data_IF_303590701859
#
_entry.id   IF_303590701859
#
_cell.length_a   1.000
_cell.length_b   1.000
_cell.length_c   1.000
_cell.angle_alpha   90.00
_cell.angle_beta   90.00
_cell.angle_gamma   90.00
#
_symmetry.space_group_name_H-M   'P 1'
#
loop_
_entity.id
_entity.type
_entity.pdbx_description
1 polymer ?
#
# COMPACT_ATOMS: atom_id res chain seq x y z
N UNK A 1 -19.20 4.80 10.68
CA UNK A 1 -17.89 3.69 10.75
C UNK A 1 -17.67 2.83 9.62
N UNK A 2 -18.79 1.93 9.61
CA UNK A 2 -18.94 0.91 8.60
C UNK A 2 -18.48 1.84 6.77
N UNK A 3 -19.21 2.72 6.79
CA UNK A 3 -19.07 3.53 5.32
C UNK A 3 -17.76 4.15 4.97
N UNK A 4 -16.92 4.66 6.59
CA UNK A 4 -16.16 4.96 5.55
C UNK A 4 -14.77 4.23 5.58
N UNK A 5 -15.44 2.66 6.12
CA UNK A 5 -14.33 1.56 6.05
C UNK A 5 -14.48 0.92 4.76
N UNK A 6 -15.97 0.79 4.14
CA UNK A 6 -16.28 0.51 2.68
C UNK A 6 -15.83 1.14 1.88
N UNK A 7 -15.84 2.65 1.67
CA UNK A 7 -15.03 3.67 1.39
C UNK A 7 -13.93 3.63 0.77
N UNK A 8 -13.11 3.32 1.86
CA UNK A 8 -11.46 3.30 1.78
C UNK A 8 -11.01 2.04 0.91
N UNK A 9 -11.76 0.92 1.56
CA UNK A 9 -11.63 -0.70 0.86
C UNK A 9 -11.70 -0.14 -0.58
N UNK A 10 -12.64 0.14 -1.16
CA UNK A 10 -13.37 0.61 -2.64
C UNK A 10 -12.09 1.39 -3.23
N UNK A 11 -11.59 2.59 -2.58
CA UNK A 11 -10.88 3.18 -3.03
C UNK A 11 -9.30 2.38 -3.25
N UNK A 12 -8.58 1.74 -1.86
CA UNK A 12 -7.67 0.51 -2.30
C UNK A 12 -7.92 0.03 -3.35
N UNK A 13 -9.16 -0.77 -3.89
CA UNK A 13 -9.66 -1.41 -4.68
C UNK A 13 -9.32 -0.75 -6.16
N UNK A 14 -9.96 -0.03 -6.37
CA UNK A 14 -9.55 0.74 -7.31
C UNK A 14 -8.25 1.33 -8.31
N UNK A 15 -7.46 1.95 -6.54
CA UNK A 15 -6.19 2.51 -6.83
C UNK A 15 -5.11 1.34 -7.28
N UNK A 16 -5.08 -0.13 -6.62
CA UNK A 16 -5.15 -1.11 -7.09
C UNK A 16 -4.91 -1.77 -8.57
N UNK A 17 -6.18 -2.01 -9.31
CA UNK A 17 -6.78 -1.76 -10.22
C UNK A 17 -6.09 -0.81 -10.95
N UNK A 18 -6.51 -0.14 -10.89
CA UNK A 18 -5.89 1.59 -12.12
C UNK A 18 -4.19 1.46 -12.05
N UNK A 19 -3.43 1.16 -10.98
CA UNK A 19 -2.05 0.63 -10.73
C UNK A 19 -1.46 -0.47 -11.43
N UNK A 20 -2.03 -1.79 -11.21
CA UNK A 20 -2.25 -2.82 -12.14
C UNK A 20 -2.29 -3.17 -13.93
N UNK A 21 -3.58 -2.28 -13.90
CA UNK A 21 -3.69 -2.18 -15.40
C UNK A 21 -2.54 -0.57 -16.07
N UNK A 22 -2.36 0.05 -15.23
CA UNK A 22 -0.85 0.92 -15.92
C UNK A 22 -0.09 -0.04 -16.19
N UNK A 23 0.39 -0.49 -15.23
CA UNK A 23 1.73 -1.84 -15.21
C UNK A 23 1.54 -2.69 -16.85
N UNK A 24 0.38 -3.38 -16.76
CA UNK A 24 0.33 -4.10 -17.68
C UNK A 24 -0.29 -3.45 -19.31
N UNK A 25 -0.68 -1.89 -19.38
CA UNK A 25 -0.23 -1.19 -20.57
C UNK A 25 1.18 -0.66 -20.77
N UNK A 26 1.58 -0.26 -19.75
CA UNK A 26 3.11 -0.03 -19.78
C UNK A 26 4.05 -1.08 -20.29
N UNK A 27 3.98 -2.25 -20.13
CA UNK A 27 4.33 -3.20 -20.41
C UNK A 27 3.98 -3.59 -21.89
N UNK A 28 2.65 -3.66 -21.97
CA UNK A 28 2.39 -4.11 -23.50
C UNK A 28 2.98 -2.63 -24.26
N UNK A 29 3.01 -1.84 -23.93
CA UNK A 29 3.32 -0.28 -24.94
C UNK A 29 4.97 -0.72 -25.37
N UNK A 30 5.63 -1.16 -24.36
CA UNK A 30 6.94 -0.96 -24.14
C UNK A 30 7.34 -2.69 -25.38
N UNK A 31 6.51 -3.40 -25.12
CA UNK A 31 6.66 -4.75 -26.28
C UNK A 31 6.68 -4.11 -27.97
N UNK A 32 5.56 -3.18 -27.72
CA UNK A 32 5.14 -3.18 -29.12
C UNK A 32 5.55 -1.89 -29.84
N UNK A 33 6.71 -1.67 -28.96
CA UNK A 33 7.64 -0.22 -29.54
C UNK A 33 8.95 -1.36 -30.12
N UNK A 34 9.31 -0.98 -31.18
CA UNK A 34 10.63 -1.42 -32.23
C UNK A 34 11.66 -0.94 -30.98
N UNK A 35 11.80 0.21 -31.08
CA UNK A 35 12.63 0.94 -30.39
C UNK A 35 12.25 1.73 -29.32
N UNK A 36 13.02 2.50 -28.14
CA UNK A 36 12.06 2.63 -26.46
C UNK A 36 13.75 4.17 -26.88
N UNK A 37 13.09 5.36 -26.42
CA UNK A 37 14.03 6.48 -26.00
C UNK A 37 15.05 5.40 -24.84
N UNK A 38 15.66 5.34 -25.35
CA UNK A 38 17.58 5.20 -24.97
C UNK A 38 17.82 3.54 -25.24
N UNK A 39 17.13 3.26 -26.46
CA UNK A 39 17.36 1.43 -26.64
C UNK A 39 17.10 0.39 -25.26
N UNK A 40 17.13 0.57 -24.06
CA UNK A 40 17.30 -0.04 -23.46
C UNK A 40 15.85 -0.37 -22.80
N UNK A 41 15.10 -1.47 -23.27
CA UNK A 41 13.76 -2.04 -23.01
C UNK A 41 13.79 -2.81 -21.60
N UNK A 42 14.96 -3.25 -21.21
CA UNK A 42 15.03 -4.11 -20.00
C UNK A 42 15.26 -3.04 -18.90
N UNK A 43 15.35 -1.35 -18.69
CA UNK A 43 15.75 -0.72 -18.02
C UNK A 43 14.18 -0.07 -17.84
N UNK A 44 13.21 0.30 -18.79
CA UNK A 44 11.93 0.79 -19.02
C UNK A 44 11.23 -0.43 -17.87
N UNK A 45 11.09 -1.75 -18.61
CA UNK A 45 10.58 -2.77 -17.72
C UNK A 45 10.96 -2.62 -16.06
N UNK A 46 11.87 -2.55 -15.91
CA UNK A 46 12.41 -2.22 -14.09
C UNK A 46 11.93 -1.32 -13.35
N UNK A 47 11.89 0.13 -13.98
CA UNK A 47 11.22 1.38 -13.86
C UNK A 47 10.03 0.81 -13.18
N UNK A 48 9.11 0.29 -14.66
CA UNK A 48 7.73 0.12 -14.35
C UNK A 48 7.43 -0.37 -13.00
N UNK A 49 7.87 -1.67 -12.88
CA UNK A 49 8.01 -2.68 -11.61
C UNK A 49 8.95 -2.35 -10.45
N UNK A 50 9.68 -1.36 -10.09
CA UNK A 50 10.42 -0.65 -9.48
C UNK A 50 9.85 0.60 -8.54
N UNK A 51 8.80 1.34 -9.44
CA UNK A 51 8.33 2.60 -8.72
C UNK A 51 6.68 2.21 -7.79
N UNK A 52 6.47 1.21 -7.90
CA UNK A 52 5.24 0.90 -6.88
C UNK A 52 5.62 0.61 -5.58
N UNK A 53 7.07 0.00 -5.65
CA UNK A 53 7.45 -0.90 -4.68
C UNK A 53 8.32 0.03 -3.99
N UNK A 54 8.94 1.36 -4.52
CA UNK A 54 9.62 2.49 -4.05
C UNK A 54 8.64 3.24 -3.34
N UNK A 55 6.90 3.42 -3.77
CA UNK A 55 6.44 4.32 -3.08
C UNK A 55 5.77 3.47 -1.93
N UNK A 56 6.05 2.31 -1.77
CA UNK A 56 5.52 1.46 -1.04
C UNK A 56 6.45 1.25 0.42
N UNK A 57 7.60 1.54 -0.04
CA UNK A 57 8.86 1.66 0.45
C UNK A 57 9.11 2.90 1.58
N UNK A 58 8.83 3.97 0.60
CA UNK A 58 8.97 5.33 1.31
C UNK A 58 7.96 5.61 2.04
N UNK A 59 6.81 5.42 1.84
CA UNK A 59 5.78 5.31 3.10
C UNK A 59 6.10 4.18 4.62
N UNK A 60 6.54 3.02 3.45
CA UNK A 60 7.31 2.44 5.73
C UNK A 60 8.41 3.23 6.08
N UNK A 61 9.42 3.54 5.18
CA UNK A 61 9.98 3.84 6.30
C UNK A 61 9.57 5.61 6.76
N UNK A 62 8.89 6.56 6.21
CA UNK A 62 8.67 8.06 6.68
C UNK A 62 6.84 7.89 7.82
N UNK A 63 6.62 6.57 7.15
CA UNK A 63 4.92 6.92 7.92
C UNK A 63 5.21 5.80 9.53
N UNK A 64 5.79 5.17 9.85
CA UNK A 64 5.67 4.95 10.86
C UNK A 64 5.99 5.51 12.07
N UNK A 65 5.19 6.10 13.00
CA UNK A 65 5.41 7.14 14.52
C UNK A 65 4.43 5.80 15.68
N UNK A 66 4.25 4.75 15.39
CA UNK A 66 3.63 3.74 16.18
C UNK A 66 3.87 2.40 15.96
N UNK A 67 4.57 1.88 16.15
CA UNK A 67 4.88 0.74 15.86
C UNK A 67 4.71 0.25 17.25
N UNK A 68 3.75 0.80 18.12
CA UNK A 68 2.79 -0.03 19.06
C UNK A 68 2.30 -1.20 19.58
N UNK A 69 2.81 -1.97 19.51
CA UNK A 69 1.62 -3.64 19.94
C UNK A 69 1.23 -2.83 21.10
N UNK A 70 0.12 -3.20 21.23
CA UNK A 70 -1.00 -3.10 21.82
C UNK A 70 -0.70 -3.93 23.72
N UNK A 71 -0.03 -3.32 24.19
CA UNK A 71 0.80 -3.79 25.28
C UNK A 71 -0.36 -3.90 26.15
N UNK A 72 -1.00 -4.93 26.70
CA UNK A 72 -1.91 -5.17 27.79
C UNK A 72 -2.73 -3.77 28.23
N UNK A 73 -3.65 -3.72 28.21
CA UNK A 73 -5.04 -3.12 28.74
C UNK A 73 -4.07 -3.56 30.28
N UNK A 74 -4.44 -2.90 31.38
CA UNK A 74 -3.74 -2.73 32.38
C UNK A 74 -5.26 -3.47 33.17
N UNK A 75 -5.11 -4.59 33.93
CA UNK A 75 -6.38 -5.10 34.51
C UNK A 75 -7.06 -4.07 35.41
N UNK A 76 -7.99 -3.60 34.66
CA UNK A 76 -9.23 -2.72 35.59
C UNK A 76 -9.39 -3.13 36.30
N UNK A 77 -9.13 -2.73 37.71
CA UNK A 77 -8.81 -3.04 39.16
C UNK A 77 -10.59 -3.01 39.12
N UNK A 78 -10.97 -4.53 39.39
CA UNK A 78 -11.98 -4.52 39.55
C UNK A 78 -12.32 -4.15 40.92
N UNK A 79 -13.86 -2.88 41.02
CA UNK A 79 -13.62 -2.55 42.16
C UNK A 79 -14.54 -3.51 42.80
N UNK A 80 -14.08 -2.82 44.43
CA UNK A 80 -14.36 -4.06 45.41
C UNK A 80 -15.70 -4.05 45.43
N UNK A 81 -16.27 -5.12 45.89
CA UNK A 81 -18.00 -5.73 46.06
C UNK A 81 -18.61 -4.49 47.21
N UNK A 82 -19.66 -4.15 46.86
CA UNK A 82 -20.59 -2.75 47.68
C UNK A 82 -20.43 -3.74 49.26
N UNK A 83 -19.74 -3.36 50.27
CA UNK A 83 -19.70 -3.91 51.57
C UNK A 83 -21.43 -3.92 51.87
N UNK A 84 -21.97 -5.13 53.06
CA UNK A 84 -23.31 -4.66 52.91
C UNK A 84 -23.21 -3.93 54.04
#
# INVERSE_FOLDING_TARGET
MAWTTVGLALLVVLFGALQYGLIVYALRDLMRRPSVRGDNKPLWALVILILPVAGAVIYATIGPTSFIPRSERPSQPQAPPPMP
#
